data_IF_889495524467
#
_entry.id   IF_889495524467
#
_cell.length_a   1.000
_cell.length_b   1.000
_cell.length_c   1.000
_cell.angle_alpha   90.00
_cell.angle_beta   90.00
_cell.angle_gamma   90.00
#
_symmetry.space_group_name_H-M   'P 1'
#
loop_
_entity.id
_entity.type
_entity.pdbx_description
1 polymer ?
#
# COMPACT_ATOMS: atom_id res chain seq x y z
N UNK A 1 -15.38 -7.11 6.26
CA UNK A 1 -13.80 -6.48 6.00
C UNK A 1 -13.74 -6.22 7.27
N UNK A 2 -11.87 -6.43 7.88
CA UNK A 2 -11.27 -6.04 9.15
C UNK A 2 -11.06 -4.68 8.46
N UNK A 3 -11.11 -3.71 9.83
CA UNK A 3 -10.40 -2.52 9.48
C UNK A 3 -8.63 -2.66 10.10
N UNK A 4 -7.98 -2.14 9.32
CA UNK A 4 -6.42 -2.31 9.83
C UNK A 4 -6.17 -1.30 10.51
N UNK A 5 -7.07 0.09 10.52
CA UNK A 5 -6.93 1.25 11.57
C UNK A 5 -7.22 0.91 13.08
N UNK A 6 -8.13 -0.23 13.15
CA UNK A 6 -7.90 -0.56 14.48
C UNK A 6 -7.33 -1.51 14.78
N UNK A 7 -6.48 -2.19 14.09
CA UNK A 7 -6.04 -3.54 14.34
C UNK A 7 -4.38 -2.71 14.82
N UNK A 8 -3.95 -1.53 13.98
CA UNK A 8 -2.84 -0.71 14.28
C UNK A 8 -3.32 0.18 15.92
N UNK A 9 -4.45 0.66 16.03
CA UNK A 9 -4.91 1.67 17.15
C UNK A 9 -4.66 3.32 16.06
N UNK A 10 -5.20 2.99 14.97
CA UNK A 10 -5.36 4.54 14.45
C UNK A 10 -6.33 5.19 14.25
N UNK A 11 -6.78 6.03 13.82
CA UNK A 11 -8.02 6.68 13.82
C UNK A 11 -7.82 6.60 12.03
N UNK A 12 -8.99 5.76 11.14
CA UNK A 12 -9.33 6.50 9.81
C UNK A 12 -9.14 7.61 9.75
N UNK A 13 -8.09 7.37 8.53
CA UNK A 13 -8.05 8.70 7.54
C UNK A 13 -7.01 8.66 6.54
N UNK A 14 -6.85 9.56 5.84
CA UNK A 14 -6.27 9.56 4.08
C UNK A 14 -4.99 10.13 4.21
N UNK A 15 -4.69 10.88 5.59
CA UNK A 15 -3.55 11.54 5.84
C UNK A 15 -3.16 11.01 6.98
N UNK A 16 -2.18 9.69 7.35
CA UNK A 16 -1.84 9.32 8.14
C UNK A 16 -0.11 9.45 8.53
N UNK A 17 -0.21 9.98 9.98
CA UNK A 17 1.57 9.76 10.47
C UNK A 17 1.91 8.54 10.65
N UNK A 18 2.98 8.26 9.17
CA UNK A 18 3.71 7.38 9.56
C UNK A 18 4.61 6.91 10.25
N UNK A 19 5.10 8.33 11.21
CA UNK A 19 6.30 7.53 12.55
C UNK A 19 5.25 6.90 13.11
N UNK A 20 4.27 7.23 13.56
CA UNK A 20 3.19 6.94 14.43
C UNK A 20 3.10 5.23 14.10
N UNK A 21 2.38 4.92 12.57
CA UNK A 21 2.36 4.12 12.22
C UNK A 21 3.32 3.28 12.26
N UNK A 22 4.38 3.20 11.98
CA UNK A 22 5.57 2.56 12.24
C UNK A 22 5.94 2.04 13.71
N UNK A 23 5.58 3.05 15.09
CA UNK A 23 5.83 2.54 15.95
C UNK A 23 4.58 1.55 16.96
N UNK A 24 3.44 1.80 16.15
CA UNK A 24 2.50 1.26 16.49
C UNK A 24 2.70 -0.57 15.90
N UNK A 25 3.07 -0.26 14.28
CA UNK A 25 3.30 -1.56 13.97
C UNK A 25 4.63 -2.33 14.74
N UNK A 26 5.58 -1.95 15.15
CA UNK A 26 6.81 -2.48 16.02
C UNK A 26 6.35 -2.86 17.75
N UNK A 27 5.91 -2.00 18.43
CA UNK A 27 5.09 -2.22 19.75
C UNK A 27 4.33 -3.66 19.45
N UNK A 28 3.65 -3.56 18.56
CA UNK A 28 2.57 -4.82 18.08
C UNK A 28 3.29 -6.09 17.71
N UNK A 29 4.36 -5.97 16.95
CA UNK A 29 5.41 -7.31 16.70
C UNK A 29 5.90 -7.47 17.57
N UNK A 30 6.48 -6.71 18.56
CA UNK A 30 7.01 -7.50 19.53
C UNK A 30 6.15 -7.89 20.68
N UNK A 31 4.87 -7.61 21.02
CA UNK A 31 3.89 -8.35 21.42
C UNK A 31 3.42 -9.71 20.55
N UNK A 32 3.21 -9.55 19.92
CA UNK A 32 2.38 -10.49 19.11
C UNK A 32 3.67 -11.73 18.60
N UNK A 33 4.86 -11.26 18.89
CA UNK A 33 6.28 -12.19 17.68
C UNK A 33 5.48 -13.48 18.03
N UNK A 34 6.10 -14.83 16.90
CA UNK A 34 5.62 -15.79 16.97
C UNK A 34 6.95 -16.81 18.25
N UNK A 35 8.53 -15.89 18.03
CA UNK A 35 9.09 -16.86 19.19
C UNK A 35 8.79 -16.67 20.09
N UNK A 36 7.92 -15.11 20.82
CA UNK A 36 7.80 -15.20 22.26
C UNK A 36 6.72 -15.89 22.44
N UNK A 37 5.51 -17.06 21.65
CA UNK A 37 5.50 -17.69 22.20
C UNK A 37 5.72 -18.93 21.47
N UNK A 38 6.89 -19.35 21.39
CA UNK A 38 7.54 -20.55 21.31
C UNK A 38 7.16 -22.04 22.05
N UNK A 39 7.37 -21.43 23.06
CA UNK A 39 6.67 -22.40 24.38
C UNK A 39 5.16 -22.44 24.72
N UNK A 40 4.85 -21.72 24.19
CA UNK A 40 2.92 -21.54 24.32
C UNK A 40 2.49 -22.82 23.15
N UNK A 41 0.67 -22.94 23.78
CA UNK A 41 0.47 -23.90 23.47
C UNK A 41 0.18 -24.53 21.95
N UNK A 42 -0.18 -25.30 21.24
CA UNK A 42 -0.24 -25.32 19.28
C UNK A 42 -1.68 -24.14 18.83
N UNK A 43 -2.24 -24.34 19.60
CA UNK A 43 -3.35 -22.97 19.62
C UNK A 43 -2.71 -21.97 19.76
N UNK A 44 -2.30 -21.49 20.74
CA UNK A 44 -1.80 -19.94 21.40
C UNK A 44 -0.78 -19.75 20.10
N UNK A 45 0.57 -20.58 19.78
CA UNK A 45 1.32 -20.44 18.37
C UNK A 45 0.42 -19.89 17.05
N UNK A 46 -0.29 -21.19 17.01
CA UNK A 46 -1.46 -20.56 15.36
C UNK A 46 -2.24 -19.11 15.61
N UNK A 47 -2.64 -18.80 16.54
CA UNK A 47 -3.20 -17.50 16.91
C UNK A 47 -2.40 -16.16 16.90
N UNK A 48 -0.91 -16.80 17.30
CA UNK A 48 -0.11 -15.61 17.14
C UNK A 48 0.15 -15.21 15.69
N UNK A 49 0.53 -16.58 14.80
CA UNK A 49 0.77 -16.38 13.75
C UNK A 49 -0.02 -16.21 12.88
N UNK A 50 -1.23 -15.58 12.92
CA UNK A 50 -2.49 -15.40 12.31
C UNK A 50 -2.47 -13.77 12.40
N UNK A 51 -2.64 -13.41 13.83
CA UNK A 51 -2.22 -12.30 14.18
C UNK A 51 -1.29 -11.19 13.96
N UNK A 52 0.17 -11.77 13.55
CA UNK A 52 1.40 -11.28 12.81
C UNK A 52 1.38 -11.20 11.55
N UNK A 53 0.50 -11.96 10.60
CA UNK A 53 0.23 -11.73 9.57
C UNK A 53 -0.69 -10.64 9.24
N UNK A 54 -1.58 -10.53 10.36
CA UNK A 54 -3.16 -9.41 10.22
C UNK A 54 -2.36 -7.99 10.44
N UNK A 55 -1.22 -8.16 11.50
CA UNK A 55 -0.46 -6.84 11.62
C UNK A 55 -0.02 -5.93 10.34
N UNK A 56 1.07 -6.96 9.63
CA UNK A 56 1.56 -7.06 8.57
C UNK A 56 0.69 -6.61 7.73
N UNK A 57 0.17 -7.18 6.99
CA UNK A 57 -0.99 -6.47 6.59
C UNK A 57 -1.84 -5.53 6.48
N UNK A 58 -2.08 -5.05 7.37
CA UNK A 58 -2.13 -3.77 7.95
C UNK A 58 -1.51 -2.63 7.57
N UNK A 59 -0.25 -2.81 8.48
CA UNK A 59 1.05 -2.33 8.33
C UNK A 59 1.25 -1.75 6.62
N UNK A 60 1.25 -2.95 5.87
CA UNK A 60 1.37 -2.32 4.25
C UNK A 60 0.55 -1.77 3.43
N UNK A 61 -0.53 -1.91 4.02
CA UNK A 61 -1.78 -1.31 3.43
C UNK A 61 -1.87 -0.04 3.38
N UNK A 62 -1.45 0.49 5.03
CA UNK A 62 -1.61 2.06 5.68
C UNK A 62 -0.59 3.04 5.11
N UNK A 63 0.37 2.05 5.12
CA UNK A 63 2.34 2.95 4.73
C UNK A 63 1.73 3.09 2.99
N UNK A 64 0.64 2.54 2.44
CA UNK A 64 0.68 3.12 1.19
C UNK A 64 -0.17 3.95 0.94
N UNK A 65 -0.01 5.08 0.40
CA UNK A 65 -1.24 6.36 0.14
C UNK A 65 -2.45 5.56 -0.62
N UNK A 66 -1.96 4.87 -1.53
CA UNK A 66 -2.87 3.87 -3.08
C UNK A 66 -3.56 2.76 -2.03
N UNK A 67 -2.87 2.20 -1.41
CA UNK A 67 -3.74 0.90 -0.66
C UNK A 67 -4.63 0.93 0.40
N UNK A 68 -4.70 2.27 1.30
CA UNK A 68 -4.80 3.50 2.17
C UNK A 68 -6.44 3.58 1.67
N UNK A 69 -6.13 4.45 0.32
CA UNK A 69 -7.56 4.94 0.14
C UNK A 69 -8.23 4.15 -0.26
N UNK A 70 -7.95 2.53 -0.60
CA UNK A 70 -8.64 1.83 -1.40
C UNK A 70 -9.18 1.24 -0.41
N UNK A 71 -8.50 0.95 0.70
CA UNK A 71 -8.88 0.25 1.92
C UNK A 71 -10.04 0.89 2.99
N UNK A 72 -10.07 2.65 2.71
CA UNK A 72 -11.08 3.27 2.93
C UNK A 72 -12.49 3.30 2.54
N UNK A 73 -12.00 3.30 0.88
CA UNK A 73 -12.94 2.94 0.02
C UNK A 73 -14.30 1.75 0.40
N UNK A 74 -13.42 0.77 0.35
CA UNK A 74 -13.88 -0.90 0.91
C UNK A 74 -14.17 -0.91 2.45
N UNK A 75 -14.00 -0.21 3.33
CA UNK A 75 -14.45 0.43 4.85
C UNK A 75 -16.12 0.99 4.39
N UNK A 76 -16.42 1.50 3.56
CA UNK A 76 -17.32 2.65 3.13
C UNK A 76 -18.41 1.33 1.71
N UNK A 77 -18.02 0.05 1.84
CA UNK A 77 -18.81 -0.53 0.95
C UNK A 77 -18.28 -0.14 -0.83
N UNK A 78 -17.46 0.71 -1.12
CA UNK A 78 -16.87 1.05 -2.28
C UNK A 78 -16.10 0.06 -2.30
N UNK A 79 -15.97 -0.80 -3.72
CA UNK A 79 -14.90 -1.60 -4.24
C UNK A 79 -14.28 -0.97 -5.58
N UNK A 80 -12.85 -0.59 -5.45
CA UNK A 80 -12.28 0.08 -6.58
C UNK A 80 -11.95 -1.01 -7.16
N UNK A 81 -11.86 -2.32 -7.08
CA UNK A 81 -11.37 -3.19 -8.05
C UNK A 81 -12.67 -3.64 -9.30
N UNK A 82 -13.79 -2.79 -9.17
CA UNK A 82 -14.64 -2.97 -9.72
C UNK A 82 -14.71 -1.59 -10.77
N UNK A 83 -14.43 -0.92 -10.60
CA UNK A 83 -13.89 -0.06 -11.70
C UNK A 83 -13.28 -0.07 -12.98
N UNK A 84 -14.21 -0.32 -14.34
CA UNK A 84 -13.41 -0.59 -15.43
C UNK A 84 -12.18 0.02 -16.64
N UNK A 85 -11.53 -0.08 -16.78
CA UNK A 85 -10.36 1.17 -17.63
C UNK A 85 -11.30 1.99 -18.99
N UNK A 86 -12.48 1.35 -19.52
CA UNK A 86 -13.36 1.70 -20.24
C UNK A 86 -14.20 3.11 -19.21
N UNK A 87 -14.26 3.58 -17.92
CA UNK A 87 -14.31 4.48 -17.36
C UNK A 87 -13.72 5.63 -17.30
N UNK A 88 -12.67 5.40 -17.11
CA UNK A 88 -11.30 6.70 -17.48
C UNK A 88 -11.39 7.51 -18.66
N UNK A 89 -11.36 9.37 -18.60
CA UNK A 89 -11.03 9.96 -19.31
C UNK A 89 -10.19 9.52 -20.74
N UNK A 90 -10.93 9.71 -22.07
CA UNK A 90 -10.33 9.20 -22.98
C UNK A 90 -8.91 10.20 -22.89
N UNK A 91 -8.13 11.10 -22.72
CA UNK A 91 -6.97 12.71 -22.36
C UNK A 91 -6.33 11.30 -21.53
N UNK A 92 -6.55 10.80 -20.30
CA UNK A 92 -5.72 10.12 -19.46
C UNK A 92 -5.62 8.53 -19.98
N UNK A 93 -5.80 8.27 -20.80
CA UNK A 93 -5.88 6.81 -21.59
C UNK A 93 -4.41 7.20 -22.54
N UNK A 94 -4.33 7.99 -23.27
CA UNK A 94 -3.64 8.34 -24.21
C UNK A 94 -2.76 8.93 -23.49
N UNK A 95 -2.50 9.97 -22.82
CA UNK A 95 -1.31 9.99 -21.70
C UNK A 95 -0.64 8.67 -21.20
N UNK A 96 -1.15 7.96 -20.62
CA UNK A 96 -0.88 6.37 -20.29
C UNK A 96 0.11 6.19 -21.28
N UNK A 97 -0.34 6.12 -22.38
CA UNK A 97 0.26 5.21 -23.95
C UNK A 97 1.26 6.08 -24.70
N UNK A 98 0.75 7.15 -24.16
CA UNK A 98 2.36 8.30 -24.88
C UNK A 98 3.37 7.91 -23.94
N UNK A 99 2.81 7.66 -22.45
CA UNK A 99 4.17 7.35 -21.12
C UNK A 99 4.97 5.77 -21.86
N UNK A 100 4.04 4.72 -22.10
CA UNK A 100 4.18 3.42 -22.71
C UNK A 100 4.94 3.61 -23.81
N UNK A 101 5.10 3.89 -24.51
CA UNK A 101 5.29 4.49 -26.35
C UNK A 101 7.07 4.99 -25.59
N UNK A 102 6.90 5.85 -24.61
CA UNK A 102 8.18 6.68 -24.50
C UNK A 102 9.36 5.69 -24.03
N UNK A 103 8.58 4.57 -22.61
CA UNK A 103 9.45 3.95 -22.00
C UNK A 103 9.85 2.63 -22.93
N UNK A 104 9.17 2.30 -23.65
CA UNK A 104 9.44 1.34 -24.63
C UNK A 104 10.99 1.97 -25.62
N UNK A 105 10.73 2.81 -26.27
CA UNK A 105 11.62 3.41 -26.90
C UNK A 105 13.18 3.73 -25.80
N UNK A 106 12.95 4.37 -24.76
CA UNK A 106 14.43 4.04 -23.82
C UNK A 106 14.84 2.89 -23.26
N UNK A 107 14.04 2.17 -22.92
CA UNK A 107 14.26 0.48 -23.41
C UNK A 107 14.92 -0.26 -24.70
N UNK A 108 14.84 0.33 -25.23
CA UNK A 108 15.54 0.18 -26.63
C UNK A 108 16.93 0.55 -27.03
N UNK A 109 16.93 1.82 -26.57
CA UNK A 109 17.99 2.66 -27.07
C UNK A 109 19.12 2.60 -25.69
N UNK A 110 18.96 2.13 -24.59
CA UNK A 110 19.38 1.51 -23.38
C UNK A 110 19.96 3.08 -22.77
N UNK A 111 19.12 4.01 -22.95
CA UNK A 111 19.05 5.11 -22.49
C UNK A 111 19.33 5.83 -20.84
N UNK A 112 19.82 5.25 -20.32
CA UNK A 112 19.64 5.02 -18.76
C UNK A 112 19.62 6.28 -17.98
N UNK A 113 19.66 7.59 -18.53
CA UNK A 113 19.43 8.70 -17.76
C UNK A 113 18.30 9.16 -18.15
N UNK A 114 17.62 9.16 -19.46
CA UNK A 114 16.61 9.16 -19.60
C UNK A 114 15.63 8.67 -19.24
N UNK A 115 15.26 7.06 -18.78
CA UNK A 115 14.38 6.19 -17.48
C UNK A 115 14.54 7.15 -15.94
N UNK A 116 15.46 7.37 -16.20
CA UNK A 116 15.88 8.01 -14.28
C UNK A 116 15.14 9.30 -14.06
N UNK A 117 15.13 10.37 -15.08
CA UNK A 117 14.41 11.23 -15.80
C UNK A 117 12.64 11.00 -15.69
N UNK A 118 12.47 10.40 -15.69
CA UNK A 118 11.25 9.87 -16.44
C UNK A 118 10.30 8.85 -15.16
N UNK A 119 11.54 8.16 -14.95
CA UNK A 119 11.27 7.53 -13.11
C UNK A 119 10.89 9.04 -12.10
N UNK A 120 11.63 10.19 -11.63
CA UNK A 120 11.62 11.04 -11.28
C UNK A 120 10.27 11.43 -11.35
N UNK A 121 10.06 12.11 -12.69
CA UNK A 121 9.03 13.14 -12.99
C UNK A 121 7.39 12.20 -12.50
N UNK A 122 7.50 10.87 -12.77
CA UNK A 122 6.28 10.05 -12.37
C UNK A 122 6.19 9.88 -10.52
N UNK A 123 7.56 10.06 -10.08
CA UNK A 123 7.35 10.09 -8.55
C UNK A 123 7.11 11.32 -8.35
N UNK A 124 7.58 12.54 -8.61
CA UNK A 124 7.05 13.62 -8.32
C UNK A 124 5.09 14.08 -8.54
N UNK A 125 5.07 13.75 -9.74
CA UNK A 125 3.76 13.44 -9.83
C UNK A 125 2.92 12.75 -9.01
N UNK A 126 3.18 11.93 -8.71
CA UNK A 126 2.42 10.80 -7.51
C UNK A 126 2.48 11.60 -6.30
N UNK A 127 3.52 12.36 -5.95
CA UNK A 127 3.38 13.11 -4.39
C UNK A 127 2.82 14.24 -4.76
N UNK A 128 2.77 15.17 -5.97
CA UNK A 128 1.59 15.99 -5.46
C UNK A 128 -0.07 15.58 -5.15
N UNK A 129 -0.03 14.23 -5.28
CA UNK A 129 -1.42 13.83 -5.42
C UNK A 129 -1.56 13.79 -3.73
N UNK A 130 -0.75 13.30 -2.67
CA UNK A 130 -0.62 13.30 -1.29
C UNK A 130 0.45 14.24 -0.92
#
# INVERSE_FOLDING_TARGET
MTDFFDVLGLSPACEVDLHLLEQRYRALQQEWHPDRKATASATERSAALQRTSLINDAYDTLKSPLKRAAHLLELQGLNVATHQQSQLAPAFLFEQMELHDRLEDLAKGGKLPEVEAMRSDATQRFKTLW
#
